data_IF_153356617426
#
_entry.id   IF_153356617426
#
_cell.length_a   1.000
_cell.length_b   1.000
_cell.length_c   1.000
_cell.angle_alpha   90.00
_cell.angle_beta   90.00
_cell.angle_gamma   90.00
#
_symmetry.space_group_name_H-M   'P 1'
#
loop_
_entity.id
_entity.type
_entity.pdbx_description
1 polymer ?
#
# COMPACT_ATOMS: atom_id res chain seq x y z
N UNK A 1 -6.18 14.86 -10.62
CA UNK A 1 -4.83 15.34 -10.44
C UNK A 1 -5.15 14.72 -8.26
N UNK A 2 -4.21 14.12 -7.93
CA UNK A 2 -4.54 13.29 -6.61
C UNK A 2 -3.87 14.06 -5.62
N UNK A 3 -4.69 14.69 -5.25
CA UNK A 3 -4.50 15.64 -3.82
C UNK A 3 -3.45 15.14 -2.85
N UNK A 4 -3.69 13.98 -2.55
CA UNK A 4 -3.01 12.85 -1.84
C UNK A 4 -1.36 12.98 -2.00
N UNK A 5 -0.63 13.22 -3.44
CA UNK A 5 0.35 12.38 -4.11
C UNK A 5 0.21 10.88 -4.13
N UNK A 6 1.30 10.05 -4.68
CA UNK A 6 1.50 8.97 -5.15
C UNK A 6 1.88 7.82 -3.29
N UNK A 7 0.84 8.25 -2.29
CA UNK A 7 1.46 7.32 -1.09
C UNK A 7 -0.25 7.52 -0.24
N UNK A 8 -0.68 8.49 -0.86
CA UNK A 8 -2.49 8.26 -0.84
C UNK A 8 -2.91 6.92 -0.19
N UNK A 9 -2.92 5.92 -1.58
CA UNK A 9 -3.32 4.75 -0.96
C UNK A 9 -2.21 3.83 -0.61
N UNK A 10 -0.90 3.75 -0.40
CA UNK A 10 -0.30 3.51 0.27
C UNK A 10 -0.31 3.82 2.08
N UNK A 11 -0.16 4.63 2.15
CA UNK A 11 -0.86 5.49 3.81
C UNK A 11 -2.13 4.30 3.72
N UNK A 12 -4.01 4.87 3.12
CA UNK A 12 -4.57 3.87 3.20
C UNK A 12 -4.40 2.23 3.70
N UNK A 13 -3.53 1.63 2.69
CA UNK A 13 -3.31 0.31 2.67
C UNK A 13 -2.46 -0.07 4.42
N UNK A 14 -1.42 0.81 4.72
CA UNK A 14 -0.96 0.79 5.85
C UNK A 14 -1.75 0.63 6.88
N UNK A 15 -2.94 1.14 6.99
CA UNK A 15 -3.26 1.66 8.37
C UNK A 15 -4.55 0.86 8.55
N UNK A 16 -5.20 0.44 7.25
CA UNK A 16 -6.26 -0.67 7.17
C UNK A 16 -5.39 -2.28 7.89
N UNK A 17 -4.33 -2.05 7.14
CA UNK A 17 -3.49 -3.66 7.84
C UNK A 17 -2.96 -3.36 9.31
N UNK A 18 -2.73 -2.39 9.70
CA UNK A 18 -1.78 -2.02 11.12
C UNK A 18 -2.89 -2.37 11.96
N UNK A 19 -4.38 -1.18 11.42
CA UNK A 19 -5.57 -1.37 12.58
C UNK A 19 -6.15 -3.15 12.41
N UNK A 20 -6.00 -3.68 11.31
CA UNK A 20 -6.22 -5.41 11.31
C UNK A 20 -5.42 -6.19 12.23
N UNK A 21 -4.29 -6.04 11.79
CA UNK A 21 -3.14 -6.30 13.02
C UNK A 21 -3.05 -6.19 14.48
N UNK A 22 -3.84 -5.18 14.66
CA UNK A 22 -4.29 -5.18 16.50
C UNK A 22 -5.26 -5.43 16.88
N UNK A 23 -6.08 -5.59 15.96
CA UNK A 23 -7.41 -6.20 16.38
C UNK A 23 -7.40 -7.60 16.29
N UNK A 24 -6.59 -8.12 15.45
CA UNK A 24 -6.22 -9.87 15.28
C UNK A 24 -5.24 -9.90 16.68
N UNK A 25 -4.58 -9.57 17.33
CA UNK A 25 -3.61 -9.51 18.60
C UNK A 25 -4.57 -8.99 19.71
N UNK A 26 -6.03 -8.56 19.63
CA UNK A 26 -6.78 -8.15 20.70
C UNK A 26 -8.29 -9.16 20.77
N UNK A 27 -8.33 -9.99 19.62
CA UNK A 27 -9.50 -10.81 19.24
C UNK A 27 -9.48 -11.80 20.05
N UNK A 28 -10.38 -12.07 20.72
CA UNK A 28 -10.65 -13.76 20.82
C UNK A 28 -10.67 -14.99 20.51
N UNK A 29 -10.74 -14.65 19.04
CA UNK A 29 -10.62 -15.68 18.36
C UNK A 29 -12.16 -17.16 17.99
N UNK A 30 -13.31 -16.24 18.95
CA UNK A 30 -14.09 -16.42 18.31
C UNK A 30 -15.16 -16.57 17.11
N UNK A 31 -14.66 -15.31 16.81
CA UNK A 31 -15.10 -14.98 14.95
C UNK A 31 -14.65 -15.35 14.24
N UNK A 32 -13.34 -15.83 14.21
CA UNK A 32 -12.27 -16.96 13.19
C UNK A 32 -12.85 -18.54 13.32
N UNK A 33 -12.95 -18.42 14.52
CA UNK A 33 -13.16 -20.74 14.49
C UNK A 33 -14.88 -20.57 14.24
N UNK A 34 -15.68 -19.83 13.89
CA UNK A 34 -16.96 -19.00 13.07
C UNK A 34 -17.01 -19.51 11.56
N UNK A 35 -15.54 -19.58 11.27
CA UNK A 35 -15.55 -19.38 10.01
C UNK A 35 -14.06 -20.34 9.74
N UNK A 36 -13.95 -21.57 10.73
CA UNK A 36 -12.81 -22.47 10.44
C UNK A 36 -11.32 -21.92 10.06
N UNK A 37 -11.42 -20.82 10.90
CA UNK A 37 -10.08 -20.29 9.88
C UNK A 37 -8.79 -20.48 11.44
N UNK A 38 -7.78 -21.21 11.90
CA UNK A 38 -6.72 -21.24 12.62
C UNK A 38 -6.48 -19.90 12.96
N UNK A 39 -6.38 -19.23 14.24
CA UNK A 39 -5.64 -18.33 14.65
C UNK A 39 -4.33 -17.45 14.18
N UNK A 40 -3.54 -18.88 14.08
CA UNK A 40 -1.93 -18.45 13.63
C UNK A 40 -2.19 -18.54 12.29
N UNK A 41 -2.82 -18.95 11.41
CA UNK A 41 -3.07 -18.80 10.01
C UNK A 41 -3.31 -17.52 9.42
N UNK A 42 -4.45 -17.02 10.39
CA UNK A 42 -4.93 -15.89 9.79
C UNK A 42 -3.77 -14.85 10.29
N UNK A 43 -3.11 -14.76 11.57
CA UNK A 43 -1.88 -13.60 11.67
C UNK A 43 -0.64 -14.13 11.21
N UNK A 44 -0.64 -15.32 10.28
CA UNK A 44 0.63 -15.27 9.76
C UNK A 44 0.01 -14.75 8.16
N UNK A 45 -0.86 -15.20 7.71
CA UNK A 45 -1.91 -14.63 5.97
C UNK A 45 -1.79 -13.30 6.35
N UNK A 46 -2.12 -12.51 7.31
CA UNK A 46 -1.98 -10.87 7.51
C UNK A 46 -1.00 -10.40 7.51
N UNK A 47 -0.04 -10.96 8.10
CA UNK A 47 1.42 -10.57 7.95
C UNK A 47 2.02 -10.33 7.25
N UNK A 48 1.97 -11.89 5.72
CA UNK A 48 2.68 -11.61 4.89
C UNK A 48 1.54 -11.52 3.84
N UNK A 49 0.19 -10.92 3.70
CA UNK A 49 -0.46 -9.99 2.84
C UNK A 49 0.21 -8.32 2.94
N UNK A 50 -0.17 -8.39 4.23
CA UNK A 50 0.02 -7.16 4.83
C UNK A 50 1.78 -6.23 4.07
N UNK A 51 2.83 -6.67 4.14
CA UNK A 51 3.95 -6.71 3.40
C UNK A 51 4.07 -6.82 2.48
N UNK A 52 3.27 -7.73 1.25
CA UNK A 52 3.07 -7.65 0.01
C UNK A 52 1.90 -6.25 -0.31
N UNK A 53 1.05 -6.08 0.04
CA UNK A 53 0.33 -4.78 -0.60
C UNK A 53 0.94 -3.63 -0.25
N UNK A 54 1.71 -3.67 1.17
CA UNK A 54 2.34 -2.28 1.30
C UNK A 54 3.92 -2.09 0.66
N UNK A 55 4.11 -3.27 0.25
CA UNK A 55 5.46 -3.81 -0.90
C UNK A 55 4.79 -3.07 -2.23
N UNK A 56 3.14 -3.51 -2.56
CA UNK A 56 3.12 -3.12 -4.10
C UNK A 56 2.80 -1.57 -4.22
N UNK A 57 2.21 -1.12 -3.25
CA UNK A 57 2.00 0.25 -2.58
C UNK A 57 2.85 1.36 -2.76
N UNK A 58 3.94 0.98 -2.50
CA UNK A 58 4.90 2.01 -2.47
C UNK A 58 5.27 2.18 -0.99
N UNK A 59 4.87 1.71 -0.09
CA UNK A 59 4.88 2.35 1.44
C UNK A 59 6.38 2.34 1.75
N UNK A 60 7.10 3.49 2.57
CA UNK A 60 8.51 3.87 2.51
C UNK A 60 8.91 3.17 4.23
N UNK A 61 9.99 2.31 3.63
CA UNK A 61 10.85 2.09 5.40
C UNK A 61 11.92 2.93 5.82
N UNK A 62 11.47 3.08 6.70
CA UNK A 62 12.46 3.71 7.91
C UNK A 62 13.98 3.19 8.01
N UNK A 63 13.51 1.60 7.91
CA UNK A 63 14.85 0.84 8.06
C UNK A 63 15.78 0.82 6.83
N UNK A 64 15.65 0.90 5.53
CA UNK A 64 16.67 1.47 4.28
C UNK A 64 15.45 0.74 2.82
N UNK A 65 16.38 0.31 2.00
CA UNK A 65 15.78 -0.64 1.20
C UNK A 65 14.57 -1.38 1.13
N UNK A 66 13.92 -1.09 -0.22
CA UNK A 66 13.06 -1.74 0.30
C UNK A 66 13.12 -3.54 -0.09
N UNK A 67 12.60 -4.54 1.02
CA UNK A 67 13.06 -5.96 1.18
C UNK A 67 11.94 -6.60 0.30
N UNK A 68 12.11 -7.67 -0.36
CA UNK A 68 10.97 -8.61 -1.63
C UNK A 68 10.32 -9.05 -0.38
N UNK A 69 9.00 -9.19 -0.18
CA UNK A 69 7.84 -9.75 0.52
C UNK A 69 8.44 -11.14 0.96
N UNK A 70 8.28 -11.59 2.00
CA UNK A 70 8.21 -13.21 2.10
C UNK A 70 7.67 -14.03 1.41
N UNK A 71 6.16 -13.38 0.98
CA UNK A 71 4.93 -14.14 0.60
C UNK A 71 5.66 -14.79 -1.04
N UNK A 72 6.18 -13.94 -1.46
CA UNK A 72 6.86 -14.36 -3.04
C UNK A 72 7.68 -15.71 -2.80
N UNK A 73 8.34 -16.02 -1.55
CA UNK A 73 9.36 -17.06 -2.04
C UNK A 73 8.25 -18.48 -1.43
N UNK A 74 7.29 -18.48 -1.54
CA UNK A 74 6.26 -19.66 -1.33
C UNK A 74 5.46 -19.88 -2.42
N UNK A 75 5.21 -21.39 -2.67
CA UNK A 75 4.42 -21.16 -3.59
C UNK A 75 3.33 -20.89 -4.24
N UNK A 76 2.99 -20.92 -5.58
CA UNK A 76 1.31 -19.58 -5.86
C UNK A 76 -0.03 -20.11 -4.50
N UNK A 77 0.17 -21.69 -4.77
CA UNK A 77 -0.99 -21.92 -4.09
C UNK A 77 -0.76 -21.40 -2.70
N UNK A 78 0.13 -21.46 -1.76
CA UNK A 78 0.18 -20.40 -0.90
C UNK A 78 0.03 -19.63 -0.98
N UNK A 79 0.75 -18.55 -2.00
CA UNK A 79 0.77 -17.31 -1.78
C UNK A 79 -1.08 -17.25 -1.96
N UNK A 80 -1.69 -17.64 -2.76
CA UNK A 80 -3.15 -17.58 -2.95
C UNK A 80 -3.77 -17.80 -1.82
N UNK A 81 -3.52 -19.00 -0.69
CA UNK A 81 -4.37 -19.36 0.23
C UNK A 81 -3.84 -17.87 1.43
N UNK A 82 -2.83 -17.45 1.77
CA UNK A 82 -2.65 -16.73 2.32
C UNK A 82 -2.95 -15.61 2.17
N UNK A 83 -3.40 -14.87 0.62
CA UNK A 83 -4.18 -14.10 0.55
C UNK A 83 -5.67 -13.90 0.72
N UNK A 84 -6.22 -15.29 0.33
CA UNK A 84 -7.38 -15.54 0.54
C UNK A 84 -8.16 -15.37 2.53
N UNK A 85 -6.85 -16.29 2.76
CA UNK A 85 -7.46 -16.22 4.39
C UNK A 85 -7.36 -14.55 5.07
N UNK A 86 -6.28 -13.41 4.53
CA UNK A 86 -5.97 -12.30 4.94
C UNK A 86 -7.26 -11.46 4.40
N UNK A 87 -7.84 -11.66 3.77
CA UNK A 87 -8.86 -11.33 2.95
C UNK A 87 -10.40 -11.72 3.86
N UNK A 88 -10.20 -12.56 4.32
CA UNK A 88 -11.54 -13.58 5.31
C UNK A 88 -11.11 -12.49 6.12
N UNK A 89 -9.80 -12.66 6.71
CA UNK A 89 -9.89 -11.96 8.28
C UNK A 89 -10.00 -10.16 8.25
N UNK A 90 -9.64 -9.51 6.76
CA UNK A 90 -10.55 -8.03 7.08
C UNK A 90 -11.76 -7.99 6.38
N UNK A 91 -12.47 -9.41 5.73
CA UNK A 91 -14.02 -8.65 5.91
C UNK A 91 -14.70 -8.92 7.00
N UNK A 92 -14.18 -9.76 8.07
CA UNK A 92 -14.60 -9.91 9.55
C UNK A 92 -14.25 -9.07 10.14
N UNK A 93 -13.17 -8.28 10.25
CA UNK A 93 -12.85 -6.51 10.90
C UNK A 93 -13.62 -5.34 10.31
N UNK A 94 -14.01 -5.37 8.63
CA UNK A 94 -14.88 -4.28 8.19
C UNK A 94 -16.35 -4.88 8.92
N UNK A 95 -16.85 -5.73 8.98
CA UNK A 95 -18.21 -6.41 9.56
C UNK A 95 -18.36 -6.03 10.72
N UNK A 96 -17.18 -6.01 11.91
CA UNK A 96 -17.10 -5.53 13.58
C UNK A 96 -17.04 -3.96 13.28
N UNK A 97 -17.15 -3.27 12.17
CA UNK A 97 -17.05 -1.69 12.33
C UNK A 97 -15.85 -1.30 11.86
N UNK A 98 -15.07 -1.97 11.89
CA UNK A 98 -13.58 -1.17 10.89
C UNK A 98 -12.53 -0.83 12.63
N UNK A 99 -13.18 -1.94 14.04
CA UNK A 99 -12.28 -1.47 15.11
C UNK A 99 -10.34 -0.99 14.59
N UNK A 100 -10.32 -0.49 16.35
CA UNK A 100 -8.65 0.15 15.70
C UNK A 100 -8.56 1.25 14.81
N UNK A 101 -9.15 1.27 13.90
CA UNK A 101 -8.85 2.80 13.05
C UNK A 101 -9.32 3.31 13.55
N UNK A 102 -7.96 4.51 14.23
CA UNK A 102 -8.54 5.93 14.54
C UNK A 102 -8.20 6.86 14.14
N UNK A 103 -8.83 8.43 13.84
CA UNK A 103 -7.97 9.55 13.32
C UNK A 103 -6.34 9.98 13.52
N UNK A 104 -6.24 9.12 15.01
CA UNK A 104 -4.76 9.78 15.51
C UNK A 104 -3.78 8.62 14.41
N UNK A 105 -4.39 8.13 13.70
CA UNK A 105 -3.50 6.85 13.37
C UNK A 105 -2.75 7.77 11.44
N UNK A 106 -3.83 8.46 11.15
CA UNK A 106 -3.88 9.22 9.97
C UNK A 106 -2.54 10.24 9.94
N UNK A 107 -2.45 10.26 11.67
CA UNK A 107 -1.55 11.49 11.71
C UNK A 107 0.28 10.83 11.96
N UNK A 108 0.07 9.39 12.96
CA UNK A 108 1.35 9.07 12.84
C UNK A 108 1.68 7.98 11.39
N UNK A 109 0.95 7.76 10.55
CA UNK A 109 1.19 7.87 9.15
C UNK A 109 1.50 9.33 8.62
N UNK A 110 1.26 10.61 8.46
CA UNK A 110 1.57 11.36 8.17
C UNK A 110 2.94 11.80 8.58
N UNK A 111 3.26 11.70 9.89
CA UNK A 111 4.61 11.78 10.84
C UNK A 111 5.64 11.02 10.11
N UNK A 112 5.01 9.57 10.10
CA UNK A 112 6.10 8.73 9.23
C UNK A 112 6.64 8.58 7.82
N UNK A 113 5.69 9.34 7.17
CA UNK A 113 5.78 10.02 5.53
C UNK A 113 7.44 10.92 5.91
N UNK A 114 6.59 11.94 6.75
CA UNK A 114 7.17 13.32 6.88
C UNK A 114 8.80 12.99 7.46
N UNK A 115 8.78 11.84 8.06
CA UNK A 115 10.24 11.40 8.37
C UNK A 115 11.12 10.49 7.37
N UNK A 116 10.34 9.60 6.51
CA UNK A 116 11.22 9.09 5.05
C UNK A 116 11.69 10.23 4.54
N UNK A 117 10.84 10.99 4.03
CA UNK A 117 11.51 12.94 3.72
C UNK A 117 12.38 12.94 4.23
N UNK A 118 13.14 13.29 5.32
CA UNK A 118 13.99 13.82 6.01
C UNK A 118 15.20 13.06 6.05
N UNK A 119 14.46 11.56 6.14
CA UNK A 119 15.81 10.34 5.97
C UNK A 119 16.31 10.37 4.63
N UNK A 120 15.53 11.12 3.50
CA UNK A 120 16.05 11.21 2.11
C UNK A 120 15.57 10.11 1.21
N UNK A 121 14.90 9.07 1.58
CA UNK A 121 14.15 7.78 1.22
C UNK A 121 13.20 8.13 0.71
N UNK A 122 12.15 9.37 0.72
CA UNK A 122 10.90 9.73 -0.21
C UNK A 122 11.99 10.33 -0.34
N UNK A 123 11.87 10.94 -2.01
CA UNK A 123 12.57 12.15 -2.50
C UNK A 123 11.76 13.24 -2.51
N UNK A 124 12.15 14.36 -1.81
CA UNK A 124 11.16 15.52 -2.00
C UNK A 124 10.35 15.94 -2.44
N UNK A 125 9.42 16.23 -2.41
CA UNK A 125 7.98 16.59 -2.76
C UNK A 125 8.53 17.76 -3.84
N UNK A 126 8.54 17.98 -5.19
CA UNK A 126 8.79 19.05 -5.82
C UNK A 126 7.75 20.07 -5.29
N UNK A 127 8.28 21.11 -4.87
CA UNK A 127 7.08 22.24 -4.48
C UNK A 127 6.83 23.03 -5.74
N UNK A 128 5.73 24.04 -5.23
CA UNK A 128 4.73 23.95 -6.23
C UNK A 128 5.57 25.11 -7.50
N UNK A 129 6.73 25.01 -7.38
CA UNK A 129 7.75 26.11 -8.40
C UNK A 129 8.62 25.10 -9.50
N UNK A 130 8.81 24.06 -8.95
CA UNK A 130 9.65 23.20 -9.29
C UNK A 130 9.74 22.61 -10.75
N UNK A 131 7.97 22.94 -11.22
CA UNK A 131 7.95 22.64 -12.80
C UNK A 131 8.09 23.50 -13.59
N UNK A 132 9.05 22.77 -14.29
CA UNK A 132 9.48 24.02 -15.27
C UNK A 132 8.38 24.19 -16.55
N UNK A 133 8.01 25.13 -16.60
CA UNK A 133 6.90 25.49 -17.83
C UNK A 133 7.39 24.33 -18.90
N UNK A 134 6.44 23.60 -19.48
CA UNK A 134 6.69 22.74 -20.45
C UNK A 134 6.49 23.47 -21.76
N UNK A 135 7.94 23.28 -21.97
CA UNK A 135 8.13 23.74 -23.20
C UNK A 135 7.26 23.36 -24.41
N UNK A 136 6.82 24.27 -25.31
CA UNK A 136 6.20 23.59 -26.27
C UNK A 136 6.56 22.83 -27.10
N UNK A 137 6.09 21.50 -27.40
CA UNK A 137 6.58 20.08 -28.05
C UNK A 137 6.64 21.06 -29.32
N UNK A 138 8.01 20.87 -30.25
CA UNK A 138 8.43 20.92 -31.28
C UNK A 138 7.72 20.04 -32.30
N UNK A 139 7.00 20.69 -33.00
CA UNK A 139 6.14 20.14 -34.29
C UNK A 139 6.90 19.06 -34.72
N UNK A 140 6.40 17.68 -34.68
CA UNK A 140 6.33 16.51 -35.09
C UNK A 140 7.02 16.47 -37.00
N UNK A 141 7.97 16.09 -37.05
CA UNK A 141 8.89 16.24 -38.33
C UNK A 141 7.39 15.78 -39.79
N UNK A 142 6.82 16.45 -40.34
CA UNK A 142 5.97 16.27 -41.39
C UNK A 142 6.15 14.90 -41.83
N UNK A 143 4.96 14.36 -42.08
CA UNK A 143 4.99 12.60 -42.62
C UNK A 143 4.85 12.92 -44.06
N UNK A 144 6.28 11.84 -44.49
CA UNK A 144 5.93 11.62 -46.26
C UNK A 144 5.15 11.71 -46.89
N UNK A 145 3.85 11.48 -46.43
CA UNK A 145 2.61 11.65 -46.88
C UNK A 145 1.86 12.82 -47.23
N UNK A 146 2.31 13.63 -46.38
CA UNK A 146 2.34 15.26 -46.78
C UNK A 146 2.82 15.91 -47.92
N UNK A 147 4.00 15.41 -49.18
CA UNK A 147 4.93 15.84 -49.67
C UNK A 147 4.40 15.54 -51.22
N UNK A 148 2.99 14.60 -51.12
CA UNK A 148 2.82 14.79 -52.67
C UNK A 148 1.57 15.10 -53.08
N UNK A 149 1.27 16.05 -52.19
CA UNK A 149 -0.11 16.83 -52.62
C UNK A 149 0.37 18.18 -52.95
N UNK A 150 0.69 18.26 -54.60
CA UNK A 150 0.61 19.20 -55.24
C UNK A 150 0.34 18.55 -56.49
#
# INVERSE_FOLDING_TARGET
>A
MQRAGPYGDAAKTHLEWSAISVWLMKTDGEQLEAVSLPVRVAHLSVILTREAEEHAAGWPRLSGAAVTPAIYGFSPDSQCEARRSAAQVRSIWEANGRPYLRPSDCKFAFQYLAACIRSGIIPPLPTMGDVEPSSPAKPAPPHILNMFKE
#
